data_IF_029240736196
#
_entry.id   IF_029240736196
#
_cell.length_a   1.000
_cell.length_b   1.000
_cell.length_c   1.000
_cell.angle_alpha   90.00
_cell.angle_beta   90.00
_cell.angle_gamma   90.00
#
_symmetry.space_group_name_H-M   'P 1'
#
loop_
_entity.id
_entity.type
_entity.pdbx_description
1 polymer ?
#
# COMPACT_ATOMS: atom_id res chain seq x y z
N UNK A 1 -23.37 -3.89 32.79
CA UNK A 1 -22.92 -3.50 31.32
C UNK A 1 -22.37 -4.62 31.07
N UNK A 2 -22.61 -5.18 29.51
CA UNK A 2 -23.11 -6.33 28.70
C UNK A 2 -21.48 -6.64 28.03
N UNK A 3 -20.51 -7.43 28.43
CA UNK A 3 -19.46 -7.15 27.76
C UNK A 3 -18.99 -7.46 26.09
N UNK A 4 -19.85 -8.39 25.75
CA UNK A 4 -19.58 -8.74 24.24
C UNK A 4 -20.17 -7.88 23.24
N UNK A 5 -20.15 -6.42 23.57
CA UNK A 5 -20.46 -5.18 22.77
C UNK A 5 -19.16 -5.41 21.59
N UNK A 6 -18.15 -4.99 22.74
CA UNK A 6 -16.67 -4.56 22.42
C UNK A 6 -15.88 -4.95 21.05
N UNK A 7 -16.18 -6.37 21.49
CA UNK A 7 -15.78 -7.58 20.61
C UNK A 7 -16.16 -7.63 19.38
N UNK A 8 -17.05 -7.36 18.85
CA UNK A 8 -17.92 -7.51 18.12
C UNK A 8 -17.65 -6.63 17.12
N UNK A 9 -17.59 -4.72 17.54
CA UNK A 9 -17.33 -3.85 17.21
C UNK A 9 -16.06 -4.05 16.60
N UNK A 10 -15.30 -4.11 17.12
CA UNK A 10 -13.45 -4.37 16.64
C UNK A 10 -13.52 -5.48 15.24
N UNK A 11 -13.91 -6.08 15.25
CA UNK A 11 -13.99 -7.15 14.22
C UNK A 11 -14.39 -6.55 13.19
N UNK A 12 -15.92 -5.70 12.98
CA UNK A 12 -16.64 -5.09 11.63
C UNK A 12 -15.57 -4.34 11.03
N UNK A 13 -15.27 -3.02 11.89
CA UNK A 13 -14.43 -2.24 11.98
C UNK A 13 -12.62 -2.38 11.00
N UNK A 14 -12.01 -3.16 11.87
CA UNK A 14 -11.13 -4.19 11.09
C UNK A 14 -11.06 -4.75 9.61
N UNK A 15 -12.28 -5.31 9.40
CA UNK A 15 -12.29 -6.10 8.23
C UNK A 15 -12.48 -4.92 7.57
N UNK A 16 -13.40 -4.13 7.77
CA UNK A 16 -13.33 -3.15 6.82
C UNK A 16 -12.59 -2.16 6.60
N UNK A 17 -11.28 -1.86 7.57
CA UNK A 17 -10.35 -1.33 7.01
C UNK A 17 -9.72 -2.01 5.95
N UNK A 18 -9.29 -3.63 6.19
CA UNK A 18 -8.53 -4.89 5.71
C UNK A 18 -9.10 -4.39 4.04
N UNK A 19 -10.65 -4.39 3.84
CA UNK A 19 -11.18 -4.15 2.60
C UNK A 19 -10.92 -3.25 1.99
N UNK A 20 -10.54 -1.89 2.79
CA UNK A 20 -10.41 -0.58 1.85
C UNK A 20 -8.72 -0.91 1.54
N UNK A 21 -8.02 -1.26 2.33
CA UNK A 21 -6.67 -1.24 2.30
C UNK A 21 -6.24 -2.12 1.16
N UNK A 22 -6.88 -3.47 0.95
CA UNK A 22 -6.81 -4.10 -0.24
C UNK A 22 -7.25 -3.52 -1.35
N UNK A 23 -8.35 -2.68 -1.61
CA UNK A 23 -8.72 -1.88 -2.35
C UNK A 23 -7.93 -1.02 -2.98
N UNK A 24 -7.24 -0.10 -1.97
CA UNK A 24 -6.40 1.34 -2.47
C UNK A 24 -5.09 0.38 -3.26
N UNK A 25 -4.66 -0.67 -2.10
CA UNK A 25 -3.47 -1.03 -2.65
C UNK A 25 -3.94 -1.77 -4.13
N UNK A 26 -4.78 -2.56 -4.72
CA UNK A 26 -5.02 -2.85 -6.12
C UNK A 26 -5.35 -1.84 -7.32
N UNK A 27 -5.77 -1.02 -6.44
CA UNK A 27 -5.90 -0.23 -7.57
C UNK A 27 -4.23 1.04 -7.59
N UNK A 28 -3.57 1.20 -6.70
CA UNK A 28 -2.04 1.30 -6.72
C UNK A 28 -1.17 0.58 -7.72
N UNK A 29 -1.45 -0.87 -7.61
CA UNK A 29 -0.88 -2.04 -8.52
C UNK A 29 -1.47 -1.88 -9.66
N UNK A 30 -2.54 -1.33 -9.98
CA UNK A 30 -3.50 -1.28 -11.74
C UNK A 30 -2.70 0.06 -12.37
N UNK A 31 -2.43 0.83 -11.56
CA UNK A 31 -2.03 2.25 -11.80
C UNK A 31 -0.63 1.95 -12.40
N UNK A 32 0.15 1.26 -11.53
CA UNK A 32 1.83 0.85 -11.82
C UNK A 32 2.00 -0.09 -12.82
N UNK A 33 1.42 -1.43 -12.96
CA UNK A 33 1.10 -2.41 -14.23
C UNK A 33 1.72 -0.89 -15.43
N UNK A 34 0.57 0.32 -15.35
CA UNK A 34 0.87 0.65 -16.58
C UNK A 34 2.27 1.57 -16.94
N UNK A 35 2.57 1.80 -15.62
CA UNK A 35 3.91 2.59 -16.01
C UNK A 35 5.00 1.66 -16.75
N UNK A 36 5.80 2.53 -17.46
CA UNK A 36 7.29 2.04 -18.00
C UNK A 36 8.04 1.91 -16.58
N UNK A 37 8.93 0.98 -16.96
CA UNK A 37 10.32 0.60 -15.73
C UNK A 37 11.27 1.95 -15.40
N UNK A 38 11.00 2.79 -16.04
CA UNK A 38 12.07 3.97 -15.96
C UNK A 38 10.57 4.70 -15.33
N UNK A 39 9.70 4.91 -15.62
CA UNK A 39 8.81 5.67 -14.41
C UNK A 39 8.35 5.22 -13.20
N UNK A 40 8.71 3.84 -13.71
CA UNK A 40 8.88 3.42 -12.31
C UNK A 40 9.40 3.45 -11.20
N UNK A 41 10.91 3.21 -11.79
CA UNK A 41 12.11 3.93 -11.09
C UNK A 41 11.73 5.37 -10.27
N UNK A 42 11.88 6.36 -11.59
CA UNK A 42 11.43 7.99 -11.14
C UNK A 42 10.29 7.93 -9.28
N UNK A 43 9.43 6.54 -9.72
CA UNK A 43 8.32 7.19 -8.71
C UNK A 43 9.02 6.60 -7.51
N UNK A 44 10.02 5.18 -6.93
CA UNK A 44 10.48 5.16 -6.24
C UNK A 44 11.52 6.06 -5.63
N UNK A 45 12.12 6.69 -6.82
CA UNK A 45 13.43 7.85 -6.32
C UNK A 45 12.96 8.79 -5.32
N UNK A 46 11.60 9.14 -6.03
CA UNK A 46 10.61 10.44 -5.86
C UNK A 46 9.91 10.09 -4.18
N UNK A 47 10.06 9.07 -3.93
CA UNK A 47 9.33 8.42 -2.82
C UNK A 47 10.02 8.33 -1.62
N UNK A 48 11.59 7.80 -1.86
CA UNK A 48 12.91 8.25 -1.47
C UNK A 48 13.38 9.09 -0.23
N UNK A 49 12.41 10.27 -1.19
CA UNK A 49 13.25 11.86 -0.95
C UNK A 49 11.87 12.05 0.15
N UNK A 50 10.71 12.12 -0.05
CA UNK A 50 9.73 11.87 0.70
C UNK A 50 9.68 11.91 2.23
N UNK A 51 9.52 13.01 3.07
CA UNK A 51 9.60 12.49 4.42
C UNK A 51 8.22 12.39 5.02
N UNK A 52 8.21 11.70 6.30
CA UNK A 52 7.12 11.42 6.96
C UNK A 52 6.18 10.52 6.39
N UNK A 53 4.97 9.43 7.47
CA UNK A 53 4.45 8.43 7.19
C UNK A 53 2.67 8.55 7.37
N UNK A 54 2.28 8.14 6.10
CA UNK A 54 0.54 8.39 6.68
C UNK A 54 0.26 6.78 5.80
N UNK A 55 -0.99 6.65 6.33
CA UNK A 55 -1.53 5.14 6.32
C UNK A 55 -2.06 5.34 4.50
N UNK A 56 -2.28 5.84 3.79
CA UNK A 56 -2.52 6.22 2.22
C UNK A 56 -0.87 6.02 1.39
N UNK A 57 0.42 6.10 1.85
CA UNK A 57 1.46 6.09 1.83
C UNK A 57 2.11 5.00 2.01
N UNK A 58 1.75 4.35 2.91
CA UNK A 58 1.60 2.95 3.22
C UNK A 58 0.95 1.66 2.16
N UNK A 59 -0.07 2.52 1.43
CA UNK A 59 -0.63 1.61 0.45
C UNK A 59 0.06 1.67 -0.81
N UNK A 60 0.10 2.84 -0.84
CA UNK A 60 0.93 3.10 -2.28
C UNK A 60 2.65 2.45 -2.44
N UNK A 61 3.34 2.21 -1.53
CA UNK A 61 4.65 1.59 -0.96
C UNK A 61 4.45 0.01 -1.16
N UNK A 62 3.36 0.00 -0.35
CA UNK A 62 3.38 -1.91 -0.79
C UNK A 62 3.16 -2.37 -2.29
N UNK A 63 2.02 -1.58 -3.03
CA UNK A 63 1.87 -1.70 -4.47
C UNK A 63 2.96 -1.61 -5.69
N UNK A 64 3.58 -0.36 -5.13
CA UNK A 64 5.29 0.01 -5.94
C UNK A 64 6.26 -0.73 -5.39
N UNK A 65 5.82 -1.64 -4.09
CA UNK A 65 7.37 -2.85 -3.76
C UNK A 65 6.62 -3.88 -5.20
N UNK A 66 5.42 -4.13 -4.89
CA UNK A 66 4.58 -5.65 -5.56
C UNK A 66 5.35 -5.73 -7.06
N UNK A 67 4.80 -4.15 -7.83
CA UNK A 67 5.16 -4.06 -8.75
C UNK A 67 6.75 -3.84 -9.24
N UNK A 68 7.48 -3.22 -8.59
CA UNK A 68 9.04 -3.54 -8.51
C UNK A 68 9.47 -5.26 -8.65
N UNK A 69 8.87 -5.63 -7.62
CA UNK A 69 9.35 -7.04 -7.43
C UNK A 69 9.21 -8.13 -8.90
N UNK A 70 7.87 -7.90 -9.70
CA UNK A 70 7.34 -8.74 -10.43
C UNK A 70 8.53 -8.24 -11.49
N UNK A 71 8.60 -6.96 -11.59
CA UNK A 71 9.57 -7.04 -12.45
C UNK A 71 11.36 -7.04 -12.32
N UNK A 72 11.27 -7.22 -11.65
CA UNK A 72 13.05 -7.44 -11.42
C UNK A 72 13.66 -6.16 -10.81
N UNK A 73 13.02 -5.27 -10.58
CA UNK A 73 13.45 -3.87 -10.75
C UNK A 73 14.33 -3.73 -9.01
N UNK A 74 14.93 -3.16 -8.51
CA UNK A 74 15.50 -3.03 -6.96
C UNK A 74 14.86 -1.88 -6.36
N UNK A 75 13.98 -2.74 -5.32
CA UNK A 75 12.98 -1.71 -4.19
C UNK A 75 13.93 -1.67 -3.13
N UNK A 76 15.18 -1.21 -3.19
CA UNK A 76 15.83 -1.61 -1.43
C UNK A 76 15.90 0.06 -1.31
N UNK A 77 15.30 -0.55 -0.24
CA UNK A 77 15.85 0.55 1.14
C UNK A 77 16.60 0.22 2.22
N UNK A 78 18.14 0.10 1.15
CA UNK A 78 19.17 -0.71 2.04
C UNK A 78 20.20 0.73 3.03
#
# INVERSE_FOLDING_TARGET
MNPNSDLKNKKNNESVMVVNAESRISAYAARFAAYSDERLKQTVDHERKVRGWGNERSYFLAALRGECEKRGIDYCWK
#
